data_IF_708082883020
#
_entry.id   IF_708082883020
#
_cell.length_a   1.000
_cell.length_b   1.000
_cell.length_c   1.000
_cell.angle_alpha   90.00
_cell.angle_beta   90.00
_cell.angle_gamma   90.00
#
_symmetry.space_group_name_H-M   'P 1'
#
loop_
_entity.id
_entity.type
_entity.pdbx_description
1 polymer ?
#
# COMPACT_ATOMS: atom_id res chain seq x y z
N UNK A 1 18.03 25.26 -43.85
CA UNK A 1 16.91 26.26 -44.11
C UNK A 1 15.78 24.95 -43.38
N UNK A 2 14.75 25.48 -42.69
CA UNK A 2 13.81 24.99 -41.86
C UNK A 2 12.80 24.00 -42.39
N UNK A 3 12.39 23.29 -41.41
CA UNK A 3 11.22 22.85 -41.09
C UNK A 3 10.68 21.72 -40.33
N UNK A 4 11.23 22.02 -39.39
CA UNK A 4 10.37 21.35 -38.21
C UNK A 4 8.87 21.49 -38.10
N UNK A 5 8.22 20.46 -37.85
CA UNK A 5 7.08 20.14 -37.66
C UNK A 5 6.65 18.95 -37.12
N UNK A 6 6.11 18.51 -35.59
CA UNK A 6 5.30 17.98 -35.19
C UNK A 6 5.96 16.14 -35.23
N UNK A 7 6.15 15.70 -33.29
CA UNK A 7 5.16 16.19 -32.78
C UNK A 7 6.19 15.43 -30.80
N UNK A 8 6.72 16.54 -30.48
CA UNK A 8 7.09 16.02 -28.91
C UNK A 8 5.64 16.48 -28.00
N UNK A 9 4.64 15.22 -27.74
CA UNK A 9 4.08 15.63 -26.35
C UNK A 9 4.61 14.79 -25.21
N UNK A 10 4.82 15.36 -24.60
CA UNK A 10 4.84 15.88 -22.88
C UNK A 10 4.24 15.09 -22.23
N UNK A 11 5.09 14.15 -21.71
CA UNK A 11 5.28 13.74 -20.09
C UNK A 11 6.67 14.40 -18.91
N UNK A 12 6.89 15.38 -19.55
CA UNK A 12 8.15 15.92 -18.49
C UNK A 12 7.07 17.60 -18.16
N UNK A 13 6.31 17.22 -16.98
CA UNK A 13 5.92 18.70 -15.83
C UNK A 13 7.30 18.33 -14.65
N UNK A 14 8.54 18.91 -15.02
CA UNK A 14 8.91 20.01 -15.09
C UNK A 14 8.50 20.44 -13.25
N UNK A 15 9.44 20.43 -12.23
CA UNK A 15 10.14 20.84 -11.84
C UNK A 15 9.05 22.17 -10.52
N UNK A 16 9.69 21.79 -9.46
CA UNK A 16 9.94 23.13 -8.24
C UNK A 16 8.61 22.79 -7.52
N UNK A 17 8.68 22.30 -6.07
CA UNK A 17 8.38 22.97 -4.99
C UNK A 17 7.21 23.12 -4.89
N UNK A 18 6.10 22.33 -4.65
CA UNK A 18 4.29 22.82 -4.41
C UNK A 18 3.86 21.01 -4.18
N UNK A 19 3.98 21.08 -2.90
CA UNK A 19 3.42 21.56 -1.44
C UNK A 19 4.10 21.81 -0.56
N UNK A 20 3.92 23.24 -0.14
CA UNK A 20 3.66 23.70 1.09
C UNK A 20 2.56 22.98 1.79
N UNK A 21 1.98 22.26 1.48
CA UNK A 21 0.60 21.82 2.04
C UNK A 21 0.52 20.46 2.35
N UNK A 22 0.53 19.82 3.20
CA UNK A 22 0.47 18.61 4.48
C UNK A 22 0.95 18.60 5.69
N UNK A 23 1.60 19.87 6.48
CA UNK A 23 1.54 19.83 7.59
C UNK A 23 0.35 20.72 8.07
N UNK A 24 -1.05 19.95 8.31
CA UNK A 24 -1.90 21.05 8.67
C UNK A 24 -1.21 21.46 10.71
N UNK A 25 -1.38 22.56 10.83
CA UNK A 25 -1.08 23.30 11.59
C UNK A 25 -2.26 22.74 12.61
N UNK A 26 -2.58 22.07 13.71
CA UNK A 26 -2.90 21.55 14.77
C UNK A 26 -2.82 22.26 15.76
N UNK A 27 -2.68 23.63 16.19
CA UNK A 27 -2.80 24.05 17.51
C UNK A 27 -2.72 23.32 18.65
N UNK A 28 -3.97 22.37 18.77
CA UNK A 28 -4.67 21.44 19.94
C UNK A 28 -3.61 20.45 20.19
N UNK A 29 -2.60 20.07 19.33
CA UNK A 29 -1.55 18.73 19.77
C UNK A 29 -0.07 19.67 19.81
N UNK A 30 0.50 19.30 20.51
CA UNK A 30 1.60 20.14 21.48
C UNK A 30 2.60 18.92 21.74
N UNK A 31 2.64 17.41 21.08
CA UNK A 31 3.52 16.36 21.01
C UNK A 31 4.77 16.63 20.52
N UNK A 32 5.75 16.55 21.06
CA UNK A 32 7.48 16.80 20.44
C UNK A 32 7.26 15.43 20.50
N UNK A 33 8.54 15.73 19.63
CA UNK A 33 9.16 13.94 18.73
C UNK A 33 10.09 13.70 20.72
N UNK A 34 9.82 11.82 20.61
CA UNK A 34 10.32 11.14 21.84
C UNK A 34 11.89 11.32 21.62
N UNK A 35 12.25 11.36 22.61
CA UNK A 35 13.71 11.72 22.54
C UNK A 35 14.54 10.63 22.52
N UNK A 36 13.92 9.63 22.16
CA UNK A 36 14.81 8.09 21.83
C UNK A 36 14.17 8.14 20.23
N UNK A 37 14.26 8.80 19.43
CA UNK A 37 13.78 9.11 18.24
C UNK A 37 14.08 10.13 17.37
N UNK A 38 14.70 9.52 16.54
CA UNK A 38 15.97 10.37 15.51
C UNK A 38 15.33 11.03 13.57
N UNK A 39 15.05 11.45 13.82
CA UNK A 39 14.53 12.02 12.30
C UNK A 39 15.13 11.19 11.11
N UNK A 40 14.66 11.00 10.65
CA UNK A 40 14.68 10.29 9.45
C UNK A 40 15.21 9.00 9.12
N UNK A 41 15.28 8.79 10.46
CA UNK A 41 16.09 7.28 10.88
C UNK A 41 15.39 5.72 11.61
N UNK A 42 14.90 4.93 11.04
CA UNK A 42 14.46 3.78 11.37
C UNK A 42 14.51 3.29 13.28
N UNK A 43 13.80 3.50 13.89
CA UNK A 43 13.87 3.21 15.40
C UNK A 43 12.68 1.50 15.40
N UNK A 44 13.76 0.51 16.02
CA UNK A 44 12.59 -0.18 16.45
C UNK A 44 11.99 0.21 17.89
N UNK A 45 10.63 -0.52 17.53
CA UNK A 45 9.75 -0.68 19.13
C UNK A 45 9.25 -1.41 19.36
N UNK A 46 9.22 -1.96 20.76
CA UNK A 46 8.99 -2.95 21.34
C UNK A 46 7.06 -2.49 21.64
N UNK A 47 5.94 -3.33 21.20
CA UNK A 47 4.67 -3.33 22.01
C UNK A 47 4.06 -4.62 22.30
N UNK A 48 3.54 -5.15 23.53
CA UNK A 48 2.77 -5.93 23.67
C UNK A 48 0.99 -5.43 23.10
N UNK A 49 0.78 -6.59 22.09
CA UNK A 49 -0.36 -6.29 21.73
C UNK A 49 -1.22 -8.04 21.54
N UNK A 50 -2.23 -8.10 22.06
CA UNK A 50 -3.04 -9.52 22.20
C UNK A 50 -1.82 -10.70 23.43
N UNK A 51 -1.80 -9.90 24.45
CA UNK A 51 -0.47 -10.54 25.03
C UNK A 51 0.99 -11.06 24.69
N UNK A 52 1.08 -10.91 23.37
CA UNK A 52 2.37 -10.96 22.58
C UNK A 52 3.35 -9.99 22.68
N UNK A 53 4.27 -10.50 22.59
CA UNK A 53 5.70 -9.50 22.29
C UNK A 53 5.73 -9.30 20.96
N UNK A 54 5.54 -7.57 20.54
CA UNK A 54 5.46 -7.36 18.83
C UNK A 54 6.44 -6.49 19.04
N UNK A 55 6.94 -6.23 17.91
CA UNK A 55 7.67 -5.12 17.36
C UNK A 55 7.10 -4.24 15.93
N UNK A 56 7.80 -3.20 15.69
CA UNK A 56 7.97 -2.18 14.72
C UNK A 56 8.89 -1.29 14.24
N UNK A 57 9.23 -1.48 12.90
CA UNK A 57 10.09 0.19 12.40
C UNK A 57 9.43 1.11 12.38
N UNK A 58 9.50 2.20 13.25
CA UNK A 58 9.35 3.77 12.58
C UNK A 58 10.07 4.44 12.38
N UNK A 59 9.68 5.31 11.20
CA UNK A 59 10.60 6.46 10.71
C UNK A 59 9.87 7.77 10.70
N UNK A 60 10.42 8.72 11.65
CA UNK A 60 9.40 10.11 11.59
C UNK A 60 10.35 10.97 10.60
N UNK A 61 9.19 11.30 9.72
CA UNK A 61 9.52 12.09 8.31
C UNK A 61 10.32 13.57 8.70
N UNK A 62 11.22 14.36 8.10
CA UNK A 62 11.66 15.49 8.34
C UNK A 62 10.73 16.48 8.64
N UNK A 63 9.61 16.49 7.68
CA UNK A 63 9.03 17.61 8.17
C UNK A 63 7.96 17.32 9.36
N UNK A 64 8.13 16.37 10.39
CA UNK A 64 7.26 16.46 11.89
C UNK A 64 7.75 17.51 12.56
N UNK A 65 6.52 17.99 13.12
CA UNK A 65 6.73 19.23 14.29
C UNK A 65 5.41 18.71 15.22
N UNK A 66 5.83 19.68 16.05
CA UNK A 66 4.70 19.04 17.62
C UNK A 66 3.26 19.61 17.74
N UNK A 67 3.26 20.71 16.23
CA UNK A 67 2.11 21.30 16.11
C UNK A 67 1.42 20.76 14.38
N UNK A 68 2.09 19.79 14.07
CA UNK A 68 1.67 19.40 12.98
C UNK A 68 0.82 17.73 13.06
N UNK A 69 -0.53 17.75 12.50
CA UNK A 69 -1.47 16.95 11.79
C UNK A 69 -0.79 16.29 11.13
N UNK A 70 0.24 14.69 11.17
CA UNK A 70 0.94 14.30 10.58
C UNK A 70 0.20 12.88 10.15
N UNK A 71 0.59 12.73 8.82
CA UNK A 71 -0.15 11.60 8.00
C UNK A 71 0.49 9.74 8.76
N UNK A 72 -0.22 8.77 8.59
CA UNK A 72 0.63 7.89 9.07
C UNK A 72 0.78 6.72 7.72
N UNK A 73 1.35 5.92 7.28
CA UNK A 73 1.33 5.00 6.34
C UNK A 73 2.28 3.91 7.10
N UNK A 74 0.99 2.55 7.09
CA UNK A 74 1.57 1.20 7.26
C UNK A 74 2.61 0.41 5.93
N UNK A 75 3.38 0.27 6.16
CA UNK A 75 4.03 -0.55 5.19
C UNK A 75 4.49 -2.43 5.42
N UNK A 76 3.36 -3.29 4.76
CA UNK A 76 3.95 -4.47 5.10
C UNK A 76 4.92 -5.11 4.02
N UNK A 77 5.65 -6.20 5.31
CA UNK A 77 6.49 -7.14 4.39
C UNK A 77 6.08 -8.70 3.87
N UNK A 78 6.46 -8.68 2.36
CA UNK A 78 6.22 -10.01 2.30
C UNK A 78 6.37 -11.09 2.99
N UNK A 79 5.60 -11.86 2.51
CA UNK A 79 5.90 -13.95 3.40
C UNK A 79 7.37 -13.86 3.31
N UNK A 80 7.86 -14.69 4.89
CA UNK A 80 9.09 -14.66 4.86
C UNK A 80 10.14 -13.97 5.01
N UNK A 81 9.73 -12.18 4.98
CA UNK A 81 10.82 -11.32 5.04
C UNK A 81 10.77 -10.32 6.24
N UNK A 82 10.94 -9.41 6.86
CA UNK A 82 11.02 -8.74 7.51
C UNK A 82 10.50 -7.14 7.71
N UNK A 83 10.58 -5.98 8.51
CA UNK A 83 10.10 -5.42 8.46
C UNK A 83 11.21 -4.52 8.26
N UNK A 84 12.56 -4.59 8.26
CA UNK A 84 13.97 -3.75 7.61
C UNK A 84 14.13 -4.07 6.47
N UNK A 85 13.41 -5.55 5.65
CA UNK A 85 13.56 -5.70 4.22
C UNK A 85 12.53 -4.80 3.52
N UNK A 86 11.21 -4.95 4.37
CA UNK A 86 10.13 -3.99 3.76
C UNK A 86 10.66 -2.60 3.57
N UNK A 87 11.28 -1.89 4.82
CA UNK A 87 12.05 -0.99 4.86
C UNK A 87 12.95 -0.29 3.22
N UNK A 88 13.77 -1.34 3.33
CA UNK A 88 14.53 -1.29 2.48
C UNK A 88 14.36 -1.48 1.11
N UNK A 89 13.17 -1.86 0.88
CA UNK A 89 12.48 -2.34 -1.07
C UNK A 89 11.34 -1.24 -0.84
N UNK A 90 11.05 -0.82 -0.69
CA UNK A 90 9.79 -0.18 -0.65
C UNK A 90 9.98 1.78 -1.05
N UNK A 91 10.93 2.43 -0.72
CA UNK A 91 11.11 3.88 -1.14
C UNK A 91 10.15 4.63 0.03
N UNK A 92 9.29 4.34 0.91
CA UNK A 92 8.06 4.70 1.04
C UNK A 92 8.95 5.76 2.51
N UNK A 93 10.45 6.16 2.90
CA UNK A 93 10.93 6.98 3.66
C UNK A 93 11.62 7.73 3.14
N UNK A 94 11.98 7.26 1.44
CA UNK A 94 12.73 8.64 0.59
C UNK A 94 12.33 9.95 0.39
N UNK A 95 12.58 10.63 1.11
CA UNK A 95 12.75 11.73 1.48
C UNK A 95 12.14 12.44 -0.19
N UNK A 96 12.40 12.23 -1.14
CA UNK A 96 12.19 12.55 -2.37
C UNK A 96 10.04 12.56 -2.59
N UNK A 97 10.04 11.06 -2.02
CA UNK A 97 8.41 10.64 -2.46
C UNK A 97 7.92 11.34 -0.87
N UNK A 98 8.29 10.90 0.23
CA UNK A 98 7.80 10.87 1.45
C UNK A 98 8.74 11.94 2.35
N UNK A 99 8.76 13.23 2.50
CA UNK A 99 9.19 13.62 4.04
C UNK A 99 8.09 14.53 4.91
N UNK A 100 6.85 13.73 4.65
CA UNK A 100 5.88 14.31 5.86
C UNK A 100 4.85 13.63 6.06
N UNK A 101 4.95 12.09 6.27
CA UNK A 101 4.30 11.18 7.26
C UNK A 101 4.88 10.21 7.37
N UNK A 102 4.99 9.57 8.84
CA UNK A 102 5.27 8.79 9.39
C UNK A 102 5.07 7.41 9.15
N UNK A 103 6.27 6.65 8.40
CA UNK A 103 6.23 5.28 8.06
C UNK A 103 6.12 4.44 8.98
N UNK A 104 5.33 3.73 9.48
CA UNK A 104 5.19 2.52 10.29
C UNK A 104 6.10 1.19 9.39
N UNK A 105 6.56 0.31 9.92
CA UNK A 105 6.78 -1.28 9.15
C UNK A 105 6.44 -2.01 10.92
N UNK A 106 5.44 -2.56 10.35
CA UNK A 106 5.06 -3.87 11.36
C UNK A 106 6.07 -5.08 11.16
N UNK A 107 6.13 -5.92 12.41
CA UNK A 107 6.90 -7.17 12.02
C UNK A 107 6.16 -8.24 12.39
N UNK A 108 5.68 -9.15 10.89
CA UNK A 108 4.60 -10.12 10.78
C UNK A 108 5.13 -11.61 12.14
N UNK A 109 4.58 -12.13 12.92
CA UNK A 109 4.54 -13.23 13.76
C UNK A 109 5.56 -14.54 12.67
N UNK A 110 6.50 -14.73 12.69
CA UNK A 110 7.32 -15.94 12.00
C UNK A 110 7.36 -15.33 10.23
N UNK A 111 7.47 -14.19 10.31
CA UNK A 111 7.61 -13.73 9.03
C UNK A 111 6.29 -13.55 8.36
N UNK A 112 4.99 -13.66 8.49
CA UNK A 112 3.64 -14.05 7.80
C UNK A 112 2.42 -12.75 8.61
N UNK A 113 1.82 -12.46 8.04
CA UNK A 113 0.70 -11.85 8.03
C UNK A 113 -0.67 -12.66 8.32
N UNK A 114 -1.67 -12.14 9.27
CA UNK A 114 -3.24 -12.73 9.39
C UNK A 114 -3.39 -12.63 7.76
N UNK A 115 -4.17 -13.38 7.64
CA UNK A 115 -4.84 -14.02 6.41
C UNK A 115 -3.98 -15.22 5.47
N UNK A 116 -2.76 -15.11 5.51
CA UNK A 116 -2.06 -16.25 4.83
C UNK A 116 -2.52 -17.48 5.79
N UNK A 117 -2.43 -18.65 5.25
CA UNK A 117 -2.73 -20.11 5.60
C UNK A 117 -1.79 -21.09 6.28
N UNK A 118 -2.23 -21.29 7.36
CA UNK A 118 -1.62 -21.48 8.83
C UNK A 118 -0.78 -20.31 9.87
N UNK A 119 -1.57 -19.23 9.43
CA UNK A 119 -1.08 -17.90 10.17
C UNK A 119 -2.05 -17.76 11.27
N UNK A 120 -2.17 -17.14 12.45
CA UNK A 120 -3.17 -17.67 13.65
C UNK A 120 -2.80 -16.11 14.22
N UNK A 121 -1.74 -15.40 14.24
CA UNK A 121 -1.32 -13.98 14.95
C UNK A 121 -2.44 -13.18 14.23
N UNK A 122 -2.94 -12.09 15.52
CA UNK A 122 -3.82 -10.88 15.51
C UNK A 122 -3.28 -9.96 14.91
N UNK A 123 -2.54 -9.83 13.95
CA UNK A 123 -2.25 -8.77 13.11
C UNK A 123 -3.24 -7.40 13.21
N UNK A 124 -4.41 -7.58 12.83
CA UNK A 124 -5.39 -6.54 12.35
C UNK A 124 -5.39 -5.49 14.20
N UNK A 125 -5.36 -6.87 15.30
CA UNK A 125 -5.41 -5.57 16.23
C UNK A 125 -4.03 -4.96 16.96
N UNK A 126 -2.76 -5.78 15.94
CA UNK A 126 -1.48 -5.05 16.37
C UNK A 126 -1.15 -3.61 15.51
N UNK A 127 -2.49 -3.55 14.25
CA UNK A 127 -2.49 -2.46 13.67
C UNK A 127 -2.98 -1.10 14.37
N UNK A 128 -4.18 -1.78 14.91
CA UNK A 128 -5.11 -0.72 16.25
C UNK A 128 -4.37 -0.53 17.46
N UNK A 129 -3.39 -1.48 17.86
CA UNK A 129 -2.80 -0.94 18.75
C UNK A 129 -1.28 -0.01 18.69
N UNK A 130 -0.94 -0.10 17.16
CA UNK A 130 -0.03 0.83 16.79
C UNK A 130 -0.91 1.97 16.60
N UNK A 131 -1.72 2.45 16.02
CA UNK A 131 -2.40 3.41 15.56
C UNK A 131 -2.85 3.81 16.96
N UNK A 132 -3.14 3.55 18.31
CA UNK A 132 -3.54 4.34 19.51
C UNK A 132 -2.08 4.28 20.47
N UNK A 133 -0.96 3.66 20.37
CA UNK A 133 0.46 4.19 20.99
C UNK A 133 0.97 5.39 20.44
N UNK A 134 0.87 5.36 18.47
CA UNK A 134 0.68 6.57 17.91
C UNK A 134 0.29 7.81 18.39
N UNK A 135 -1.32 7.62 18.64
CA UNK A 135 -1.78 8.72 18.89
C UNK A 135 -1.30 9.32 20.29
N UNK A 136 -1.00 8.11 21.01
CA UNK A 136 -0.35 9.09 22.63
C UNK A 136 0.29 9.56 22.38
N UNK A 137 1.41 9.37 21.67
CA UNK A 137 2.52 9.73 21.86
C UNK A 137 3.22 11.06 20.42
N UNK A 138 2.63 11.08 19.37
CA UNK A 138 2.58 11.66 17.88
C UNK A 138 1.56 12.55 18.50
N UNK A 139 1.38 13.28 16.93
CA UNK A 139 0.26 14.54 16.45
C UNK A 139 0.09 13.23 15.43
N UNK A 140 -0.67 12.63 15.38
CA UNK A 140 -1.12 12.00 13.89
C UNK A 140 -2.32 12.38 13.28
N UNK A 141 -2.49 12.75 12.01
CA UNK A 141 -3.75 13.19 11.69
C UNK A 141 -4.32 11.88 11.12
N UNK A 142 -5.55 11.31 12.28
CA UNK A 142 -6.36 10.29 12.16
C UNK A 142 -7.33 10.16 10.76
N UNK A 143 -7.07 11.32 9.88
CA UNK A 143 -7.90 11.28 8.49
C UNK A 143 -7.20 10.57 7.52
N UNK A 144 -5.83 11.08 7.88
CA UNK A 144 -4.52 10.22 6.64
C UNK A 144 -3.77 9.34 7.04
N UNK A 145 -4.34 8.10 7.69
CA UNK A 145 -3.89 6.75 8.06
C UNK A 145 -3.78 6.42 6.75
N UNK A 146 -2.62 5.14 5.93
CA UNK A 146 -2.72 4.79 4.71
C UNK A 146 -2.41 3.50 5.06
N UNK A 147 -2.71 2.29 3.95
CA UNK A 147 -1.53 0.99 4.01
C UNK A 147 -1.18 0.89 3.18
N UNK A 148 -0.10 0.02 2.65
CA UNK A 148 0.59 -0.16 1.45
C UNK A 148 1.61 -2.27 1.90
N UNK A 149 1.49 -2.49 1.23
CA UNK A 149 2.04 -3.89 1.19
C UNK A 149 2.78 -4.88 -0.10
N UNK A 150 3.55 -5.66 0.45
CA UNK A 150 4.25 -6.67 -0.87
C UNK A 150 3.72 -7.92 -0.51
N UNK A 151 3.33 -8.65 -2.02
CA UNK A 151 3.03 -10.11 -1.39
C UNK A 151 1.74 -10.50 -0.46
N UNK A 152 2.53 -11.57 0.74
CA UNK A 152 1.74 -11.30 2.16
C UNK A 152 1.01 -10.17 2.50
N UNK A 153 1.69 -8.96 2.34
CA UNK A 153 1.46 -7.82 2.95
C UNK A 153 0.71 -6.70 2.28
N UNK A 154 0.85 -7.35 0.76
CA UNK A 154 -0.34 -6.59 0.17
C UNK A 154 -1.87 -7.54 0.11
N UNK A 155 -1.48 -8.58 0.68
CA UNK A 155 -3.05 -9.40 1.19
C UNK A 155 -3.54 -8.77 2.42
N UNK A 156 -2.35 -8.82 3.41
CA UNK A 156 -3.11 -8.12 4.45
C UNK A 156 -3.38 -6.29 4.36
N UNK A 157 -3.34 -6.02 3.56
CA UNK A 157 -4.09 -4.45 3.06
C UNK A 157 -5.22 -4.90 2.92
N UNK A 158 -5.74 -5.89 2.17
CA UNK A 158 -7.17 -6.70 1.90
C UNK A 158 -7.84 -7.23 3.19
N UNK A 159 -6.95 -7.45 4.05
CA UNK A 159 -7.82 -8.02 5.60
C UNK A 159 -7.96 -6.97 6.26
N UNK A 160 -7.04 -5.92 6.14
CA UNK A 160 -7.41 -4.61 7.20
C UNK A 160 -8.13 -3.45 6.18
N UNK A 161 -8.26 -3.56 4.77
CA UNK A 161 -9.46 -2.86 4.11
C UNK A 161 -10.82 -3.65 4.29
N UNK A 162 -11.12 -4.88 4.67
CA UNK A 162 -12.23 -5.88 4.77
C UNK A 162 -12.84 -5.60 6.55
N UNK A 163 -11.63 -5.34 7.12
CA UNK A 163 -12.05 -5.26 8.77
C UNK A 163 -12.70 -4.00 9.33
N UNK A 164 -13.97 -4.99 9.90
CA UNK A 164 -14.83 -3.62 10.37
C UNK A 164 -14.56 -2.44 11.07
N UNK A 165 -13.76 -2.99 11.62
CA UNK A 165 -13.29 -1.51 12.97
C UNK A 165 -11.47 -0.59 11.80
N UNK A 166 -11.22 -1.56 11.57
CA UNK A 166 -9.49 -0.91 11.01
C UNK A 166 -10.66 -0.06 9.37
N UNK A 167 -11.00 -0.77 8.88
CA UNK A 167 -11.11 0.07 7.57
C UNK A 167 -12.10 1.08 8.21
N UNK A 168 -12.61 1.50 9.22
CA UNK A 168 -13.32 3.21 9.59
C UNK A 168 -11.95 3.66 9.98
N UNK A 169 -10.70 3.75 10.20
CA UNK A 169 -9.54 4.10 10.79
C UNK A 169 -8.29 3.92 10.43
N UNK A 170 -8.33 3.45 8.68
CA UNK A 170 -7.56 3.78 7.55
C UNK A 170 -8.37 3.78 6.23
N UNK A 171 -7.57 5.18 5.80
CA UNK A 171 -8.26 6.04 4.97
C UNK A 171 -8.21 5.26 3.38
N UNK A 172 -7.25 4.90 3.10
CA UNK A 172 -6.80 4.18 1.88
C UNK A 172 -5.91 3.20 2.11
N UNK A 173 -5.64 2.07 1.00
CA UNK A 173 -4.79 0.90 0.58
C UNK A 173 -4.64 0.74 -0.73
N UNK A 174 -2.76 0.34 -0.72
CA UNK A 174 -2.47 0.05 -1.59
C UNK A 174 -1.97 -1.45 -1.68
N UNK A 175 -1.46 -2.29 -2.88
CA UNK A 175 -1.49 -3.27 -2.72
C UNK A 175 -0.46 -3.72 -3.69
N UNK A 176 0.92 -4.28 -3.94
CA UNK A 176 1.78 -4.80 -4.63
C UNK A 176 2.13 -5.90 -4.60
N UNK A 177 1.52 -6.82 -5.94
CA UNK A 177 1.87 -8.34 -6.11
C UNK A 177 1.05 -8.76 -5.01
N UNK A 178 -0.34 -8.75 -4.60
CA UNK A 178 -1.09 -8.82 -3.18
C UNK A 178 -1.29 -10.57 -3.46
N UNK A 179 -1.04 -11.16 -2.25
CA UNK A 179 -1.61 -12.69 -1.97
C UNK A 179 -2.53 -12.57 -1.05
N UNK A 180 -3.76 -12.91 -2.24
CA UNK A 180 -5.68 -12.79 -1.58
C UNK A 180 -5.79 -14.20 -1.42
N UNK A 181 -5.24 -14.41 0.07
CA UNK A 181 -5.45 -16.14 0.20
C UNK A 181 -7.41 -15.89 0.65
N UNK A 182 -8.07 -16.70 -0.17
CA UNK A 182 -9.06 -17.16 -0.04
C UNK A 182 -9.64 -18.86 0.52
N UNK A 183 -10.06 -19.05 1.57
CA UNK A 183 -9.76 -20.69 2.30
C UNK A 183 -11.17 -21.18 1.71
N UNK A 184 -11.19 -21.86 0.98
CA UNK A 184 -11.92 -22.57 -0.12
C UNK A 184 -11.36 -23.29 -1.27
N UNK A 185 -11.97 -24.37 -0.84
CA UNK A 185 -11.85 -25.43 -2.28
C UNK A 185 -13.60 -26.22 -2.72
N UNK A 186 -13.79 -26.47 -4.03
CA UNK A 186 -12.95 -26.38 -5.07
C UNK A 186 -13.01 -24.96 -5.73
N UNK A 187 -11.54 -24.51 -5.63
CA UNK A 187 -11.53 -22.94 -6.35
C UNK A 187 -11.48 -22.78 -7.83
N UNK A 188 -12.31 -21.70 -7.96
CA UNK A 188 -12.59 -21.37 -9.15
C UNK A 188 -11.74 -19.55 -9.05
N UNK A 189 -10.63 -19.54 -9.78
CA UNK A 189 -9.75 -17.92 -9.20
C UNK A 189 -11.01 -16.99 -10.02
N UNK A 190 -11.62 -17.09 -10.93
CA UNK A 190 -12.17 -16.05 -11.80
C UNK A 190 -13.74 -15.82 -11.05
N UNK A 191 -13.75 -16.46 -10.22
CA UNK A 191 -14.86 -16.30 -9.55
C UNK A 191 -15.62 -16.48 -8.13
N UNK A 192 -14.07 -16.86 -7.50
CA UNK A 192 -14.38 -16.79 -5.99
C UNK A 192 -15.07 -16.01 -4.96
N UNK A 193 -15.88 -16.45 -4.12
CA UNK A 193 -16.37 -15.02 -3.71
C UNK A 193 -15.50 -14.82 -2.46
N UNK A 194 -15.21 -13.57 -2.35
CA UNK A 194 -13.89 -12.82 -1.71
C UNK A 194 -14.50 -12.04 -0.65
N UNK A 195 -14.93 -13.27 0.92
CA UNK A 195 -15.25 -12.53 1.74
C UNK A 195 -14.84 -11.42 2.38
N UNK A 196 -15.77 -10.20 2.41
CA UNK A 196 -15.29 -9.09 2.90
C UNK A 196 -16.35 -8.42 3.83
N UNK A 197 -16.12 -7.17 5.19
CA UNK A 197 -16.93 -6.67 5.80
C UNK A 197 -16.52 -5.59 6.21
N UNK A 198 -16.20 -4.45 5.63
CA UNK A 198 -15.70 -3.11 5.71
C UNK A 198 -16.78 -2.44 6.77
N UNK A 199 -16.34 -1.56 7.66
CA UNK A 199 -17.35 -0.60 7.95
C UNK A 199 -17.44 0.87 7.73
N UNK A 200 -17.24 1.05 6.71
CA UNK A 200 -17.59 2.11 5.33
C UNK A 200 -17.45 1.65 4.72
N UNK A 201 -18.57 2.36 3.56
CA UNK A 201 -18.51 2.37 1.96
C UNK A 201 -17.23 3.14 1.83
N UNK A 202 -16.97 3.07 -0.03
CA UNK A 202 -15.93 3.64 -0.65
C UNK A 202 -14.81 3.90 0.01
N UNK A 203 -13.86 2.49 -0.12
CA UNK A 203 -12.72 2.25 0.27
C UNK A 203 -11.71 2.51 -1.01
N UNK A 204 -11.14 3.23 -0.94
CA UNK A 204 -10.05 3.45 -2.12
C UNK A 204 -8.62 2.41 -1.91
N UNK A 205 -8.99 1.91 -2.98
CA UNK A 205 -7.73 1.12 -3.12
C UNK A 205 -6.64 0.85 -4.54
N UNK A 206 -5.66 0.85 -4.60
CA UNK A 206 -4.77 0.69 -5.08
C UNK A 206 -4.14 -0.68 -5.60
N UNK A 207 -4.36 -1.15 -6.72
CA UNK A 207 -3.37 -2.18 -7.04
C UNK A 207 -1.79 -2.38 -7.88
N UNK A 208 -1.32 -2.95 -7.73
CA UNK A 208 0.16 -2.63 -8.86
C UNK A 208 0.35 -4.52 -8.58
N UNK A 209 0.40 -5.06 -9.90
CA UNK A 209 0.68 -6.39 -10.88
C UNK A 209 1.67 -6.96 -11.58
N UNK A 210 2.25 -7.77 -11.69
CA UNK A 210 2.89 -8.21 -12.77
C UNK A 210 2.05 -9.04 -13.83
N UNK A 211 2.49 -9.78 -15.07
CA UNK A 211 1.64 -10.48 -16.13
C UNK A 211 2.66 -11.82 -15.69
N UNK A 212 3.93 -11.69 -15.70
CA UNK A 212 4.58 -12.51 -15.31
C UNK A 212 5.33 -13.14 -14.11
N UNK A 213 4.41 -12.27 -12.93
CA UNK A 213 4.23 -12.98 -11.50
C UNK A 213 4.44 -14.18 -11.58
N UNK A 214 5.69 -14.66 -11.26
CA UNK A 214 5.50 -16.52 -11.20
C UNK A 214 5.57 -16.70 -9.63
N UNK A 215 5.15 -15.89 -8.23
CA UNK A 215 4.58 -16.30 -7.22
C UNK A 215 3.28 -16.60 -6.82
N UNK A 216 3.06 -15.33 -7.39
CA UNK A 216 1.24 -15.53 -6.99
C UNK A 216 0.59 -14.48 -8.63
N UNK A 217 -0.05 -15.34 -9.69
CA UNK A 217 0.00 -15.59 -10.62
C UNK A 217 -1.15 -13.99 -10.90
N UNK A 218 -0.96 -13.81 -11.89
CA UNK A 218 -1.90 -12.86 -12.04
C UNK A 218 -3.18 -13.50 -12.50
N UNK A 219 -3.19 -14.26 -12.99
CA UNK A 219 -4.45 -15.56 -13.31
C UNK A 219 -5.36 -16.25 -12.57
N UNK A 220 -4.91 -16.08 -11.23
CA UNK A 220 -4.73 -16.45 -9.85
C UNK A 220 -4.10 -18.28 -9.95
N UNK A 221 -4.40 -18.41 -8.86
CA UNK A 221 -4.29 -19.73 -8.48
C UNK A 221 -4.86 -20.90 -8.11
N UNK A 222 -5.37 -22.16 -8.34
CA UNK A 222 -6.75 -22.80 -7.86
C UNK A 222 -5.97 -23.46 -6.30
N UNK A 223 -5.33 -23.69 -6.17
CA UNK A 223 -4.75 -24.19 -5.26
C UNK A 223 -3.05 -23.86 -4.75
N UNK A 224 -3.07 -22.81 -4.05
CA UNK A 224 -1.70 -22.24 -3.03
C UNK A 224 -2.19 -22.63 -1.93
N UNK A 225 -1.45 -23.36 -1.23
CA UNK A 225 -1.39 -23.79 0.18
C UNK A 225 -2.72 -24.20 0.79
N UNK A 226 -3.79 -25.26 -0.15
CA UNK A 226 -5.00 -25.75 -0.06
C UNK A 226 -6.22 -24.46 -0.07
N UNK A 227 -5.73 -23.20 -0.43
CA UNK A 227 -6.52 -21.93 -0.49
C UNK A 227 -6.72 -21.24 -1.91
N UNK A 228 -7.77 -20.64 -2.17
CA UNK A 228 -7.70 -20.02 -3.68
C UNK A 228 -7.22 -19.04 -3.49
N UNK A 229 -6.64 -18.61 -4.78
CA UNK A 229 -5.79 -17.10 -4.94
C UNK A 229 -6.69 -16.32 -6.04
N UNK A 230 -7.61 -15.62 -5.99
CA UNK A 230 -8.69 -15.03 -7.03
C UNK A 230 -7.49 -14.69 -8.20
N UNK A 231 -8.17 -14.31 -9.71
CA UNK A 231 -7.22 -13.42 -10.54
C UNK A 231 -7.12 -12.27 -10.32
N UNK A 232 -6.14 -11.45 -10.26
CA UNK A 232 -6.29 -9.80 -9.93
C UNK A 232 -7.43 -9.28 -10.66
N UNK A 233 -7.57 -9.18 -12.03
CA UNK A 233 -8.92 -8.41 -12.38
C UNK A 233 -10.42 -9.08 -11.61
N UNK A 234 -10.12 -10.29 -11.28
CA UNK A 234 -11.42 -10.61 -10.46
C UNK A 234 -11.16 -10.24 -8.57
N UNK A 235 -10.33 -9.87 -8.35
CA UNK A 235 -9.84 -9.03 -7.02
C UNK A 235 -10.31 -8.00 -6.90
N UNK A 236 -9.87 -6.66 -8.42
CA UNK A 236 -10.07 -5.74 -8.61
C UNK A 236 -11.42 -5.63 -8.92
N UNK A 237 -12.04 -6.33 -9.39
CA UNK A 237 -13.82 -5.86 -9.74
C UNK A 237 -14.68 -6.33 -8.86
N UNK A 238 -14.24 -7.36 -7.64
CA UNK A 238 -14.87 -6.94 -6.53
C UNK A 238 -15.17 -5.95 -5.86
N UNK A 239 -13.75 -5.23 -5.28
CA UNK A 239 -13.55 -4.08 -4.96
C UNK A 239 -14.40 -2.79 -5.88
N UNK A 240 -14.28 -3.12 -6.93
CA UNK A 240 -15.08 -1.86 -7.46
C UNK A 240 -16.91 -2.35 -7.44
N UNK A 241 -17.17 -3.32 -7.35
CA UNK A 241 -18.53 -3.80 -7.21
C UNK A 241 -18.85 -3.49 -5.99
N UNK A 242 -18.44 -4.03 -4.96
CA UNK A 242 -18.29 -3.48 -3.05
C UNK A 242 -18.54 -2.12 -3.28
N UNK A 243 -17.81 -1.27 -3.77
CA UNK A 243 -18.34 -0.15 -3.82
C UNK A 243 -19.07 0.74 -5.10
N UNK A 244 -19.80 0.10 -5.55
CA UNK A 244 -21.18 0.15 -5.95
C UNK A 244 -20.81 1.09 -7.51
N UNK A 245 -19.66 0.86 -7.69
CA UNK A 245 -18.74 1.40 -9.22
C UNK A 245 -18.87 0.67 -9.93
N UNK A 246 -19.29 1.34 -11.53
CA UNK A 246 -19.36 0.87 -13.00
C UNK A 246 -18.09 0.02 -13.18
N UNK A 247 -18.23 -1.67 -13.53
CA UNK A 247 -17.10 -2.15 -13.88
C UNK A 247 -16.27 -1.56 -15.71
N UNK A 248 -17.19 -0.80 -16.16
CA UNK A 248 -16.36 0.31 -17.10
C UNK A 248 -15.07 1.45 -16.68
N UNK A 249 -13.98 0.89 -16.87
CA UNK A 249 -12.71 1.74 -16.37
C UNK A 249 -12.94 3.06 -17.83
N UNK A 250 -12.08 3.63 -17.14
CA UNK A 250 -10.68 4.78 -17.76
C UNK A 250 -9.71 3.79 -17.84
N UNK A 251 -9.00 3.63 -19.23
CA UNK A 251 -7.99 2.75 -18.91
C UNK A 251 -6.95 4.06 -19.72
N UNK A 252 -5.59 3.72 -19.37
CA UNK A 252 -4.38 4.64 -19.80
C UNK A 252 -2.75 3.84 -19.54
N UNK A 253 -2.11 4.08 -20.87
CA UNK A 253 -1.14 3.72 -20.79
C UNK A 253 0.11 4.35 -20.18
N UNK A 254 1.04 3.74 -18.99
CA UNK A 254 1.57 4.52 -17.93
C UNK A 254 3.11 4.22 -18.90
N UNK A 255 3.32 3.20 -19.34
CA UNK A 255 4.83 3.12 -20.00
C UNK A 255 4.48 1.92 -21.56
N UNK A 256 5.04 1.79 -22.20
CA UNK A 256 5.02 0.72 -23.55
C UNK A 256 4.37 -0.82 -22.80
N UNK A 257 4.72 -0.72 -21.90
CA UNK A 257 4.03 -2.66 -20.98
C UNK A 257 3.58 -2.27 -19.87
N UNK A 258 3.12 -0.63 -19.00
CA UNK A 258 2.72 -0.72 -18.28
C UNK A 258 1.33 0.12 -18.15
N UNK A 259 -0.16 -0.75 -17.74
CA UNK A 259 -1.55 -0.36 -18.01
C UNK A 259 -1.74 0.66 -17.16
N UNK A 260 -2.59 1.07 -16.54
CA UNK A 260 -3.63 1.22 -15.71
C UNK A 260 -5.23 1.61 -15.86
N UNK A 261 -5.94 1.00 -14.58
CA UNK A 261 -7.24 0.27 -15.39
C UNK A 261 -7.84 1.69 -13.65
N UNK A 262 -8.68 2.29 -14.27
CA UNK A 262 -9.30 3.55 -12.95
C UNK A 262 -10.72 3.13 -13.29
N UNK A 263 -11.09 3.15 -11.85
CA UNK A 263 -12.72 2.79 -11.85
C UNK A 263 -13.77 3.77 -10.75
N UNK A 264 -14.77 3.77 -11.44
CA UNK A 264 -15.93 5.27 -10.66
C UNK A 264 -15.81 6.55 -11.96
N UNK A 265 -15.99 7.74 -11.28
CA UNK A 265 -16.71 8.30 -12.32
C UNK A 265 -17.12 9.60 -11.28
N UNK A 266 -17.30 10.89 -11.70
CA UNK A 266 -17.48 12.18 -10.68
C UNK A 266 -16.61 12.20 -9.69
N UNK A 267 -17.13 12.42 -8.23
CA UNK A 267 -16.77 12.52 -7.06
C UNK A 267 -16.34 10.64 -6.38
N UNK A 268 -16.61 9.83 -7.39
CA UNK A 268 -15.96 8.54 -7.18
C UNK A 268 -14.61 7.96 -8.28
N UNK A 269 -14.32 9.04 -8.79
CA UNK A 269 -13.48 8.46 -9.92
C UNK A 269 -11.93 8.40 -9.36
N UNK A 270 -11.41 6.74 -10.06
CA UNK A 270 -10.28 6.67 -9.44
C UNK A 270 -9.96 5.80 -8.01
N UNK A 271 -11.70 5.88 -7.70
CA UNK A 271 -11.31 5.09 -6.18
C UNK A 271 -10.81 3.66 -5.71
N UNK A 272 -11.05 3.44 -7.34
CA UNK A 272 -10.55 1.90 -7.54
C UNK A 272 -9.39 1.88 -8.52
N UNK A 273 -8.12 1.63 -8.66
CA UNK A 273 -6.84 1.43 -9.70
C UNK A 273 -6.50 0.03 -9.53
N UNK A 274 -6.33 -0.03 -10.67
CA UNK A 274 -5.33 -1.32 -10.95
C UNK A 274 -3.94 -0.81 -12.08
N UNK A 275 -2.79 -1.39 -11.58
CA UNK A 275 -1.65 -1.23 -12.59
C UNK A 275 -0.93 -2.12 -12.42
N UNK A 276 -0.91 -2.48 -14.23
CA UNK A 276 -0.59 -4.00 -14.71
C UNK A 276 0.54 -3.54 -15.41
N UNK A 277 1.58 -4.13 -15.29
CA UNK A 277 2.96 -4.63 -16.09
C UNK A 277 2.80 -6.01 -16.59
N UNK A 278 3.11 -6.07 -18.15
CA UNK A 278 3.12 -7.00 -18.95
C UNK A 278 4.01 -7.79 -18.26
N UNK A 279 5.94 -7.28 -18.21
CA UNK A 279 6.64 -8.11 -18.42
C UNK A 279 7.16 -8.25 -16.64
N UNK A 280 6.40 -7.70 -15.70
CA UNK A 280 6.98 -7.60 -14.61
C UNK A 280 6.85 -9.29 -13.88
N UNK A 281 7.86 -9.29 -12.86
CA UNK A 281 7.86 -10.55 -12.08
C UNK A 281 6.78 -10.25 -10.47
N UNK A 282 7.50 -11.02 -9.57
CA UNK A 282 6.91 -10.54 -8.36
C UNK A 282 7.64 -9.79 -7.65
N UNK A 283 7.57 -8.28 -8.38
CA UNK A 283 8.40 -7.52 -7.81
C UNK A 283 7.85 -6.15 -7.03
N UNK A 284 8.31 -5.38 -6.12
CA UNK A 284 8.08 -3.73 -6.13
C UNK A 284 8.64 -2.86 -7.32
N UNK A 285 7.84 -2.63 -8.25
CA UNK A 285 8.17 -1.95 -9.23
C UNK A 285 9.23 -0.65 -8.48
N UNK A 286 10.46 -0.68 -9.36
CA UNK A 286 11.24 0.91 -9.03
C UNK A 286 12.04 0.92 -10.39
N UNK A 287 12.07 2.19 -10.67
CA UNK A 287 12.87 2.90 -11.69
C UNK A 287 14.55 2.64 -11.18
N UNK A 288 15.20 1.80 -10.17
CA UNK A 288 16.15 1.80 -9.27
C UNK A 288 16.08 0.41 -8.98
N UNK A 289 17.51 -0.50 -8.87
CA UNK A 289 17.19 -1.70 -8.60
C UNK A 289 17.08 -1.77 -7.29
N UNK A 290 16.26 -3.07 -6.46
CA UNK A 290 15.71 -3.31 -5.33
C UNK A 290 15.78 -4.58 -5.18
N UNK A 291 15.73 -5.54 -3.97
CA UNK A 291 16.19 -6.85 -3.87
C UNK A 291 15.45 -7.35 -4.69
N UNK A 292 14.09 -7.44 -4.78
CA UNK A 292 13.31 -8.35 -5.38
C UNK A 292 13.13 -7.66 -7.11
N UNK A 293 13.86 -7.09 -7.81
CA UNK A 293 14.23 -7.15 -8.80
C UNK A 293 15.51 -8.21 -9.36
N UNK A 294 16.28 -7.72 -8.52
CA UNK A 294 18.10 -8.56 -8.20
C UNK A 294 17.76 -10.03 -8.47
N UNK A 295 16.52 -10.00 -7.13
CA UNK A 295 16.19 -11.78 -6.93
C UNK A 295 15.85 -12.60 -8.08
N UNK A 296 15.16 -11.63 -9.15
CA UNK A 296 14.50 -12.22 -10.01
C UNK A 296 14.87 -12.62 -11.13
N UNK A 297 16.54 -11.55 -11.03
CA UNK A 297 17.23 -11.34 -12.51
C UNK A 297 16.70 -10.11 -13.65
N UNK A 298 15.65 -9.42 -12.84
CA UNK A 298 15.23 -8.09 -13.44
C UNK A 298 16.23 -6.96 -13.85
N UNK A 299 16.32 -5.93 -14.42
CA UNK A 299 16.21 -4.71 -14.04
C UNK A 299 15.79 -3.80 -13.77
N UNK A 300 15.81 -2.37 -13.84
CA UNK A 300 14.83 -1.36 -13.52
C UNK A 300 13.75 -1.26 -13.90
N UNK A 301 12.60 -1.51 -13.59
CA UNK A 301 10.98 -1.00 -13.80
C UNK A 301 10.82 -0.16 -14.81
N UNK A 302 9.64 -0.15 -15.52
CA UNK A 302 9.42 1.31 -16.55
C UNK A 302 8.75 2.29 -15.61
N UNK A 303 8.78 2.05 -14.51
CA UNK A 303 8.06 3.05 -13.44
C UNK A 303 8.11 2.97 -11.70
N UNK A 304 7.91 3.51 -11.16
CA UNK A 304 8.03 3.44 -9.61
C UNK A 304 6.49 3.28 -9.09
N UNK A 305 6.38 2.36 -8.58
CA UNK A 305 5.27 2.10 -7.64
C UNK A 305 4.88 3.26 -6.53
N UNK A 306 5.75 3.30 -5.65
CA UNK A 306 6.10 4.74 -4.43
C UNK A 306 5.39 5.71 -4.85
N UNK A 307 6.04 6.69 -5.82
CA UNK A 307 5.65 7.84 -5.88
C UNK A 307 3.97 7.64 -6.44
N UNK A 308 3.38 6.70 -6.85
CA UNK A 308 1.79 6.33 -7.74
C UNK A 308 1.58 6.38 -6.00
N UNK A 309 1.77 5.23 -5.37
CA UNK A 309 0.95 5.33 -4.42
C UNK A 309 0.71 6.04 -3.40
N UNK A 310 2.25 7.38 -3.01
CA UNK A 310 2.00 8.59 -2.32
C UNK A 310 0.94 9.75 -2.99
N UNK A 311 0.81 9.76 -4.17
CA UNK A 311 -0.42 10.88 -4.50
C UNK A 311 -1.59 9.98 -4.62
N UNK A 312 -1.32 8.62 -4.79
CA UNK A 312 -2.96 7.57 -4.30
C UNK A 312 -3.63 8.31 -2.92
N UNK A 313 -2.48 7.98 -2.28
CA UNK A 313 -2.93 8.23 -0.70
C UNK A 313 -3.23 9.63 -0.43
N UNK A 314 -2.88 10.68 -0.86
CA UNK A 314 -3.26 12.29 -0.57
C UNK A 314 -4.37 12.30 -1.05
N UNK A 315 -4.81 11.82 -2.21
CA UNK A 315 -6.28 12.12 -2.71
C UNK A 315 -7.55 11.89 -2.06
N UNK A 316 -7.05 10.88 -1.31
CA UNK A 316 -8.58 9.62 -0.31
C UNK A 316 -7.81 10.27 0.88
N UNK A 317 -9.22 10.75 1.70
CA UNK A 317 -8.53 10.73 3.39
C UNK A 317 -9.87 10.03 4.16
N UNK A 318 -10.10 10.04 5.07
CA UNK A 318 -11.55 9.78 5.49
C UNK A 318 -12.54 11.06 6.11
N UNK A 319 -13.30 11.18 5.72
CA UNK A 319 -14.45 11.94 5.91
C UNK A 319 -14.07 13.13 7.41
#
# INVERSE_FOLDING_TARGET
MVSLKNAIHAWAAHNVFRSVANSRVDPSCTKAIPSDITIGQPQNISITSSDVHRSYLIVVPPLYASQSSTPVIFSFHGGHRNSSQQLALDQMTNPEFNNFAITIYPQGVKGKWEGNPGNTANDTQLVSDIIDSLDGKYCIDRKRIWATGKSDGGGFCNTLACDPILSTKIATFASVSGAYYIDTQPCFPNNVTIPCSPGRPKIPMIEFHGGEDSTIHYDGQANRSNQCIPTVPHWVHQWALRDKLDLKNATTNLTHDTVVYIYGKGEDEGLVQHVFDRDLDHDWPSTVLNADLIGHGEGPASFNATPIIMDFFQKHNLP
#
